data_IF_896629189742
#
_entry.id   IF_896629189742
#
_cell.length_a   1.000
_cell.length_b   1.000
_cell.length_c   1.000
_cell.angle_alpha   90.00
_cell.angle_beta   90.00
_cell.angle_gamma   90.00
#
_symmetry.space_group_name_H-M   'P 1'
#
loop_
_entity.id
_entity.type
_entity.pdbx_description
1 polymer ?
#
# COMPACT_ATOMS: atom_id res chain seq x y z
N UNK A 1 -7.89 28.45 -10.63
CA UNK A 1 -9.21 28.42 -12.01
C UNK A 1 -8.68 27.28 -12.90
N UNK A 2 -7.64 26.61 -13.61
CA UNK A 2 -7.28 25.88 -14.37
C UNK A 2 -7.58 24.24 -13.42
N UNK A 3 -7.40 24.46 -12.20
CA UNK A 3 -7.37 23.31 -11.79
C UNK A 3 -8.73 22.66 -11.44
N UNK A 4 -9.19 23.94 -10.83
CA UNK A 4 -11.08 23.19 -10.86
C UNK A 4 -11.83 22.88 -11.71
N UNK A 5 -11.74 23.78 -13.49
CA UNK A 5 -12.04 23.11 -14.20
C UNK A 5 -11.69 21.69 -14.89
N UNK A 6 -10.74 21.41 -14.61
CA UNK A 6 -10.24 20.30 -14.97
C UNK A 6 -11.17 19.20 -14.06
N UNK A 7 -11.45 19.07 -12.87
CA UNK A 7 -11.92 18.45 -11.69
C UNK A 7 -13.00 18.43 -12.25
N UNK A 8 -13.68 19.80 -12.53
CA UNK A 8 -15.12 19.68 -13.32
C UNK A 8 -15.29 19.18 -14.25
N UNK A 9 -14.48 18.90 -15.95
CA UNK A 9 -14.62 18.67 -16.55
C UNK A 9 -14.19 16.97 -16.36
N UNK A 10 -13.18 16.51 -15.60
CA UNK A 10 -13.34 14.75 -15.74
C UNK A 10 -14.11 14.27 -14.77
N UNK A 11 -14.85 15.04 -13.97
CA UNK A 11 -16.22 14.57 -13.39
C UNK A 11 -17.13 14.47 -14.24
N UNK A 12 -17.42 15.48 -14.53
CA UNK A 12 -18.85 15.03 -15.73
C UNK A 12 -18.24 13.82 -16.34
N UNK A 13 -17.31 13.76 -16.93
CA UNK A 13 -16.66 12.83 -18.16
C UNK A 13 -16.97 11.21 -17.15
N UNK A 14 -16.50 11.05 -16.05
CA UNK A 14 -16.74 9.87 -15.52
C UNK A 14 -17.99 9.40 -15.06
N UNK A 15 -18.46 10.84 -14.69
CA UNK A 15 -20.48 10.64 -13.99
C UNK A 15 -21.02 9.46 -15.40
N UNK A 16 -20.88 10.64 -16.51
CA UNK A 16 -21.57 9.60 -17.99
C UNK A 16 -21.39 8.37 -18.02
N UNK A 17 -19.67 7.93 -17.79
CA UNK A 17 -19.41 6.31 -17.87
C UNK A 17 -19.58 5.31 -16.80
N UNK A 18 -20.04 6.36 -15.29
CA UNK A 18 -20.64 5.45 -14.44
C UNK A 18 -22.06 5.10 -14.85
N UNK A 19 -22.76 6.39 -15.19
CA UNK A 19 -24.09 5.68 -15.73
C UNK A 19 -24.65 5.37 -16.46
N UNK A 20 -23.80 5.34 -17.78
CA UNK A 20 -23.60 4.57 -18.90
C UNK A 20 -23.80 2.87 -18.64
N UNK A 21 -22.53 2.45 -17.75
CA UNK A 21 -22.10 1.25 -18.09
C UNK A 21 -22.44 0.36 -16.43
N UNK A 22 -22.94 1.56 -15.50
CA UNK A 22 -23.67 0.99 -13.76
C UNK A 22 -22.98 -0.33 -13.52
N UNK A 23 -21.31 -0.40 -13.32
CA UNK A 23 -20.69 -0.92 -12.80
C UNK A 23 -20.46 -1.13 -11.19
N UNK A 24 -20.47 -1.97 -10.39
CA UNK A 24 -20.60 -1.69 -8.69
C UNK A 24 -19.01 -1.81 -8.73
N UNK A 25 -19.11 -0.41 -7.73
CA UNK A 25 -17.65 -0.37 -6.73
C UNK A 25 -17.37 -0.76 -5.72
N UNK A 26 -15.93 -1.07 -5.71
CA UNK A 26 -15.55 -1.59 -4.60
C UNK A 26 -14.24 -0.06 -4.02
N UNK A 27 -14.90 0.80 -2.86
CA UNK A 27 -14.29 1.72 -2.24
C UNK A 27 -13.18 1.22 -1.18
N UNK A 28 -11.72 1.99 -2.02
CA UNK A 28 -10.64 1.09 -0.16
C UNK A 28 -9.94 2.66 -0.31
N UNK A 29 -10.03 2.71 1.04
CA UNK A 29 -9.50 3.60 1.90
C UNK A 29 -8.18 3.18 3.63
N UNK A 30 -8.31 3.97 3.65
CA UNK A 30 -6.61 3.82 5.00
C UNK A 30 -5.62 4.82 4.69
N UNK A 31 -4.67 4.84 5.62
CA UNK A 31 -3.80 5.34 5.88
C UNK A 31 -2.55 4.26 5.24
N UNK A 32 -2.63 3.01 5.60
CA UNK A 32 -1.64 1.97 5.16
C UNK A 32 -2.41 1.01 4.37
N UNK A 33 -1.36 -0.08 3.26
CA UNK A 33 -2.25 -0.74 3.07
C UNK A 33 -3.41 -1.22 2.08
N UNK A 34 -3.48 0.02 1.39
CA UNK A 34 -4.76 0.41 0.65
C UNK A 34 -4.23 -0.24 -0.66
N UNK A 35 -3.29 -0.07 -1.25
CA UNK A 35 -2.37 -0.69 -2.58
C UNK A 35 -2.26 -2.08 -2.62
N UNK A 36 -1.97 -2.72 -1.62
CA UNK A 36 -2.13 -4.00 -1.23
C UNK A 36 -3.51 -4.90 -1.19
N UNK A 37 -3.78 -4.00 -0.35
CA UNK A 37 -5.61 -4.51 -0.49
C UNK A 37 -6.41 -4.53 -1.90
N UNK A 38 -6.20 -3.43 -2.25
CA UNK A 38 -6.61 -2.98 -4.30
C UNK A 38 -6.55 -4.15 -5.35
N UNK A 39 -5.19 -4.54 -4.97
CA UNK A 39 -4.30 -5.46 -5.43
C UNK A 39 -5.03 -7.08 -5.09
N UNK A 40 -4.94 -7.60 -4.12
CA UNK A 40 -5.87 -8.81 -3.45
C UNK A 40 -6.95 -8.60 -4.08
N UNK A 41 -7.80 -7.96 -3.69
CA UNK A 41 -9.13 -7.83 -3.87
C UNK A 41 -9.56 -7.81 -5.67
N UNK A 42 -8.67 -7.34 -6.82
CA UNK A 42 -8.49 -7.79 -7.55
C UNK A 42 -8.39 -9.03 -7.93
N UNK A 43 -7.36 -9.63 -7.68
CA UNK A 43 -6.97 -10.55 -8.12
C UNK A 43 -7.73 -12.04 -7.10
N UNK A 44 -8.30 -11.63 -6.32
CA UNK A 44 -9.66 -12.76 -5.99
C UNK A 44 -10.66 -12.23 -7.02
N UNK A 45 -11.11 -11.00 -7.12
CA UNK A 45 -12.46 -10.88 -7.88
C UNK A 45 -12.07 -11.24 -9.74
N UNK A 46 -11.25 -10.68 -10.20
CA UNK A 46 -11.04 -11.37 -11.57
C UNK A 46 -11.21 -12.38 -11.87
N UNK A 47 -10.86 -13.55 -11.10
CA UNK A 47 -11.20 -14.80 -11.11
C UNK A 47 -12.64 -15.19 -11.97
N UNK A 48 -13.46 -14.32 -11.05
CA UNK A 48 -15.15 -14.48 -11.74
C UNK A 48 -16.23 -13.46 -12.63
N UNK A 49 -15.29 -12.32 -12.48
CA UNK A 49 -15.83 -11.07 -12.62
C UNK A 49 -14.75 -10.51 -13.57
N UNK A 50 -15.41 -9.40 -14.85
CA UNK A 50 -14.06 -8.61 -15.17
C UNK A 50 -14.41 -7.36 -14.51
N UNK A 51 -13.11 -7.06 -13.98
CA UNK A 51 -12.78 -6.27 -12.84
C UNK A 51 -11.68 -5.38 -13.71
N UNK A 52 -12.14 -4.16 -13.11
CA UNK A 52 -11.13 -2.84 -13.68
C UNK A 52 -10.83 -1.84 -11.78
N UNK A 53 -8.96 -2.06 -12.28
CA UNK A 53 -8.28 -1.16 -11.17
C UNK A 53 -8.04 0.07 -12.00
N UNK A 54 -8.12 0.59 -12.64
CA UNK A 54 -6.97 1.76 -13.56
C UNK A 54 -5.73 0.81 -14.53
N UNK A 55 -5.06 2.13 -14.72
CA UNK A 55 -3.72 1.30 -15.63
C UNK A 55 -2.63 2.64 -14.64
N UNK A 56 -1.46 1.75 -14.33
CA UNK A 56 -0.22 1.97 -14.71
C UNK A 56 0.13 2.06 -12.65
N UNK A 57 1.42 2.77 -12.95
CA UNK A 57 2.48 2.88 -11.52
C UNK A 57 1.98 4.35 -10.34
N UNK A 58 0.83 4.87 -10.83
CA UNK A 58 0.63 6.24 -10.51
C UNK A 58 -0.37 5.92 -9.31
N UNK A 59 -0.12 6.50 -7.97
CA UNK A 59 -1.43 6.56 -7.06
C UNK A 59 -2.88 7.60 -7.36
N UNK A 60 -3.60 6.82 -8.42
CA UNK A 60 -4.88 7.56 -8.97
C UNK A 60 -5.81 7.34 -7.70
N UNK A 61 -5.91 8.18 -6.48
CA UNK A 61 -6.81 7.70 -5.73
C UNK A 61 -7.57 9.09 -4.88
N UNK A 62 -7.38 9.86 -5.74
CA UNK A 62 -7.59 11.88 -5.60
C UNK A 62 -8.56 11.87 -6.93
N UNK A 63 -9.11 13.43 -6.57
CA UNK A 63 -10.16 13.88 -6.98
C UNK A 63 -9.97 14.00 -8.55
N UNK A 64 -8.75 13.71 -9.05
CA UNK A 64 -8.59 13.82 -10.70
C UNK A 64 -8.15 12.48 -10.80
N UNK A 65 -7.35 11.48 -10.01
CA UNK A 65 -6.98 10.41 -10.22
C UNK A 65 -8.24 9.20 -10.25
N UNK A 66 -9.11 9.26 -9.86
CA UNK A 66 -10.48 8.31 -9.85
C UNK A 66 -10.91 8.89 -11.10
N UNK A 67 -12.01 9.75 -11.41
CA UNK A 67 -12.03 10.53 -12.73
C UNK A 67 -11.03 9.09 -13.63
N UNK A 68 -10.17 9.76 -13.90
CA UNK A 68 -9.28 9.07 -14.94
C UNK A 68 -9.20 7.41 -14.88
N UNK A 69 -9.42 7.06 -13.42
CA UNK A 69 -9.56 5.48 -13.11
C UNK A 69 -10.47 4.70 -14.31
N UNK A 70 -11.68 5.90 -14.29
CA UNK A 70 -13.03 5.41 -14.34
C UNK A 70 -12.91 5.61 -15.89
N UNK A 71 -12.29 6.50 -16.33
CA UNK A 71 -12.48 6.42 -17.86
C UNK A 71 -11.78 5.97 -19.15
N UNK A 72 -10.17 5.35 -18.07
CA UNK A 72 -9.19 4.18 -18.57
C UNK A 72 -8.11 5.20 -19.28
N UNK A 73 -8.08 6.77 -18.58
CA UNK A 73 -7.08 7.71 -19.45
C UNK A 73 -5.73 8.01 -18.36
N UNK A 74 -5.07 7.93 -18.66
CA UNK A 74 -3.17 8.71 -17.66
C UNK A 74 -3.42 10.23 -17.74
N UNK A 75 -3.00 10.45 -16.64
CA UNK A 75 -2.67 11.74 -16.20
C UNK A 75 -1.48 12.77 -17.06
N UNK A 76 -1.36 13.80 -17.93
CA UNK A 76 -0.95 14.52 -18.46
C UNK A 76 -0.15 15.47 -18.25
N UNK A 77 -0.19 15.96 -16.96
CA UNK A 77 0.42 16.79 -16.33
C UNK A 77 -0.07 18.54 -16.64
N UNK A 78 0.81 19.10 -17.27
CA UNK A 78 1.19 20.19 -17.67
C UNK A 78 0.58 20.37 -19.47
N UNK A 79 0.32 19.21 -20.21
CA UNK A 79 0.13 18.48 -21.37
C UNK A 79 -1.12 18.96 -21.68
N UNK A 80 -1.61 20.20 -22.13
CA UNK A 80 -2.59 20.62 -22.23
C UNK A 80 -3.76 20.01 -23.37
N UNK A 81 -2.65 19.18 -24.64
CA UNK A 81 -3.12 18.54 -25.86
C UNK A 81 -3.52 16.94 -24.68
N UNK A 82 -2.73 16.96 -24.28
CA UNK A 82 -2.70 15.19 -23.12
C UNK A 82 -4.36 15.21 -22.51
N UNK A 83 -4.75 16.27 -22.16
CA UNK A 83 -6.10 16.63 -21.66
C UNK A 83 -7.15 16.84 -23.00
N UNK A 84 -7.17 16.99 -23.61
CA UNK A 84 -8.20 16.85 -24.66
C UNK A 84 -7.94 15.64 -25.19
N UNK A 85 -7.27 14.89 -25.57
CA UNK A 85 -6.53 13.35 -25.55
C UNK A 85 -7.94 12.45 -24.61
N UNK A 86 -7.91 13.05 -23.76
CA UNK A 86 -9.33 12.24 -22.74
C UNK A 86 -10.15 12.34 -23.14
N UNK A 87 -10.47 13.11 -23.81
CA UNK A 87 -11.95 13.04 -24.04
C UNK A 87 -12.48 12.39 -25.55
N UNK A 88 -11.41 12.05 -26.18
CA UNK A 88 -11.58 10.91 -26.98
C UNK A 88 -11.63 9.52 -26.40
N UNK A 89 -10.66 9.27 -25.26
CA UNK A 89 -10.69 8.24 -24.39
C UNK A 89 -12.36 7.91 -23.97
N UNK A 90 -12.89 8.74 -23.62
CA UNK A 90 -14.39 8.48 -22.95
C UNK A 90 -14.91 8.68 -24.21
N UNK A 91 -15.37 9.32 -25.29
CA UNK A 91 -16.12 8.54 -26.56
C UNK A 91 -15.96 7.09 -26.94
N UNK A 92 -14.51 6.73 -26.99
CA UNK A 92 -14.49 5.36 -27.19
C UNK A 92 -15.07 4.47 -25.70
N UNK A 93 -14.73 5.23 -24.81
CA UNK A 93 -15.57 4.15 -23.71
C UNK A 93 -16.53 4.25 -23.46
N UNK A 94 -17.58 5.15 -23.66
CA UNK A 94 -18.83 5.73 -23.79
C UNK A 94 -19.90 4.64 -24.86
N UNK A 95 -19.08 4.33 -26.37
CA UNK A 95 -19.85 3.72 -27.41
C UNK A 95 -19.07 2.58 -27.29
N UNK A 96 -18.35 1.91 -26.77
CA UNK A 96 -18.26 0.55 -25.77
C UNK A 96 -18.92 -0.19 -25.64
N UNK A 97 -19.11 -1.30 -26.09
CA UNK A 97 -20.28 -2.32 -26.00
C UNK A 97 -19.84 -3.02 -24.51
N UNK A 98 -18.49 -3.20 -24.23
CA UNK A 98 -18.12 -3.50 -22.85
C UNK A 98 -17.37 -3.27 -21.91
N UNK A 99 -17.94 -2.68 -20.76
CA UNK A 99 -17.05 -2.40 -19.50
C UNK A 99 -17.03 -3.30 -18.87
N UNK A 100 -16.05 -3.10 -17.81
CA UNK A 100 -15.86 -4.14 -16.80
C UNK A 100 -17.22 -3.68 -15.76
N UNK A 101 -17.26 -5.04 -15.55
CA UNK A 101 -18.19 -5.35 -14.01
C UNK A 101 -18.10 -4.16 -12.56
N UNK A 102 -16.65 -4.34 -12.51
CA UNK A 102 -16.76 -4.40 -11.04
C UNK A 102 -15.32 -3.33 -11.64
N UNK A 103 -15.51 -2.48 -10.42
CA UNK A 103 -14.41 -1.38 -10.33
C UNK A 103 -14.04 -0.76 -8.88
N UNK A 104 -12.48 -1.19 -8.96
CA UNK A 104 -11.56 -1.06 -7.37
C UNK A 104 -10.83 -0.06 -7.51
N UNK A 105 -11.71 0.89 -6.68
CA UNK A 105 -10.77 2.57 -6.70
C UNK A 105 -10.41 2.84 -5.42
N UNK A 106 -9.25 3.05 -5.35
CA UNK A 106 -8.43 3.82 -4.03
C UNK A 106 -9.16 5.49 -3.76
N UNK A 107 -9.37 5.39 -2.56
CA UNK A 107 -10.12 6.58 -2.11
C UNK A 107 -8.95 7.53 -1.33
N UNK A 108 -8.51 7.96 -1.67
CA UNK A 108 -7.47 9.09 -0.68
C UNK A 108 -8.07 10.29 -0.39
N UNK A 109 -7.66 10.71 0.59
CA UNK A 109 -8.26 12.16 1.49
C UNK A 109 -7.01 12.67 1.92
N UNK A 110 -6.49 14.18 1.33
CA UNK A 110 -5.65 14.84 1.58
C UNK A 110 -6.23 15.97 2.01
N UNK A 111 -7.54 16.59 2.38
CA UNK A 111 -8.39 17.58 2.70
C UNK A 111 -9.59 16.96 3.42
N UNK A 112 -10.13 18.00 4.31
CA UNK A 112 -11.32 17.98 4.63
C UNK A 112 -12.60 17.98 3.38
N UNK A 113 -13.74 16.92 3.29
CA UNK A 113 -14.57 17.48 2.50
C UNK A 113 -14.26 16.22 0.67
N UNK A 114 -12.63 15.60 0.84
CA UNK A 114 -12.63 14.64 -0.37
C UNK A 114 -13.37 13.46 -0.16
N UNK A 115 -13.54 12.64 0.67
CA UNK A 115 -14.34 11.42 0.78
C UNK A 115 -15.53 11.81 0.43
N UNK A 116 -16.47 12.78 0.58
CA UNK A 116 -18.11 13.32 -0.25
C UNK A 116 -17.64 13.50 -1.30
N UNK A 117 -16.56 14.00 -1.69
CA UNK A 117 -16.70 14.32 -3.54
C UNK A 117 -16.19 13.06 -3.75
N UNK A 118 -15.52 12.10 -3.36
CA UNK A 118 -15.05 10.27 -3.94
C UNK A 118 -16.28 9.90 -4.07
N UNK A 119 -17.12 9.87 -3.26
CA UNK A 119 -18.65 8.96 -2.89
C UNK A 119 -19.61 9.33 -4.05
N UNK A 120 -19.25 10.97 -3.93
CA UNK A 120 -20.98 11.14 -4.69
C UNK A 120 -20.44 11.27 -5.82
N UNK A 121 -19.11 11.05 -6.76
CA UNK A 121 -18.93 10.37 -7.68
C UNK A 121 -18.89 8.93 -8.05
N UNK A 122 -18.37 8.05 -7.50
CA UNK A 122 -18.58 6.95 -7.62
C UNK A 122 -18.83 6.26 -6.26
N UNK A 123 -20.01 6.24 -5.91
CA UNK A 123 -20.92 5.31 -4.67
C UNK A 123 -20.42 4.04 -4.57
N UNK A 124 -19.52 3.10 -3.56
CA UNK A 124 -19.35 2.38 -3.63
C UNK A 124 -20.86 1.09 -2.96
N UNK A 125 -20.78 -0.26 -3.82
CA UNK A 125 -21.27 -1.19 -3.10
C UNK A 125 -20.14 -2.15 -2.48
N UNK A 126 -19.59 -1.79 -2.07
CA UNK A 126 -18.25 -2.38 -0.91
C UNK A 126 -17.23 -1.17 -0.72
N UNK A 127 -17.24 -1.01 0.60
CA UNK A 127 -16.53 0.05 1.25
C UNK A 127 -15.45 -0.59 2.35
N UNK A 128 -14.37 -0.76 1.85
CA UNK A 128 -13.04 -1.09 2.35
C UNK A 128 -12.08 -0.31 3.24
N UNK A 129 -12.51 -0.53 4.72
CA UNK A 129 -11.42 0.16 5.14
C UNK A 129 -10.00 -0.49 6.10
N UNK A 130 -8.97 -0.24 5.48
CA UNK A 130 -7.49 -1.20 5.73
C UNK A 130 -6.80 -0.67 6.90
N UNK A 131 -7.02 0.48 7.83
CA UNK A 131 -6.40 0.58 8.43
C UNK A 131 -5.66 2.58 9.00
N UNK A 132 -5.03 2.84 9.58
CA UNK A 132 -5.13 4.54 10.18
C UNK A 132 -3.73 4.87 10.59
N UNK A 133 -3.53 3.53 11.87
CA UNK A 133 -2.48 3.81 12.38
C UNK A 133 -2.61 4.88 13.78
N UNK A 134 -1.92 4.81 14.42
CA UNK A 134 -1.99 6.15 15.52
C UNK A 134 -1.66 8.07 15.13
N UNK A 135 -0.89 7.77 13.98
CA UNK A 135 -0.29 9.10 13.19
C UNK A 135 -0.81 8.91 11.77
N UNK A 136 -2.12 9.08 11.39
CA UNK A 136 -2.36 8.73 9.93
C UNK A 136 -1.80 9.71 9.04
N UNK A 137 -1.38 9.17 7.90
CA UNK A 137 -0.90 10.36 6.56
C UNK A 137 -2.14 11.16 6.24
N UNK A 138 -1.26 12.26 5.68
CA UNK A 138 -1.69 13.78 5.06
C UNK A 138 -2.70 14.00 6.92
N UNK A 139 -2.33 13.95 8.40
CA UNK A 139 -2.40 14.51 8.91
C UNK A 139 -2.12 16.03 9.15
N UNK A 140 -0.93 16.67 8.96
CA UNK A 140 -1.17 18.02 8.38
C UNK A 140 -2.08 19.04 7.87
N UNK A 141 -3.00 18.73 7.14
CA UNK A 141 -3.74 19.23 6.35
C UNK A 141 -5.29 19.32 7.69
N UNK A 142 -5.12 18.62 8.15
CA UNK A 142 -6.43 18.12 9.52
C UNK A 142 -6.15 18.31 10.81
N UNK A 143 -7.20 18.78 11.89
CA UNK A 143 -6.76 20.02 13.08
C UNK A 143 -6.38 18.45 13.99
N UNK A 144 -6.00 16.95 13.34
CA UNK A 144 -5.81 16.24 13.98
C UNK A 144 -5.87 14.67 13.64
N UNK A 145 -5.47 13.49 13.90
CA UNK A 145 -5.55 12.02 13.76
C UNK A 145 -6.82 11.86 13.68
N UNK A 146 -8.21 12.60 14.67
CA UNK A 146 -9.19 11.89 14.96
C UNK A 146 -9.82 12.28 13.90
N UNK A 147 -9.02 13.64 13.26
CA UNK A 147 -10.16 14.52 11.75
C UNK A 147 -10.01 13.73 10.49
N UNK A 148 -9.36 12.97 10.60
CA UNK A 148 -8.65 12.06 9.74
C UNK A 148 -9.60 10.91 9.32
N UNK A 149 -9.32 10.32 10.62
CA UNK A 149 -9.98 9.26 10.50
C UNK A 149 -11.55 9.50 10.50
N UNK A 150 -12.13 10.44 10.73
CA UNK A 150 -13.51 11.05 10.72
C UNK A 150 -14.18 11.23 9.15
N UNK A 151 -12.96 11.86 8.78
CA UNK A 151 -12.66 12.14 7.39
C UNK A 151 -12.83 10.90 6.51
N UNK A 152 -11.85 9.73 6.12
CA UNK A 152 -12.26 8.48 5.33
C UNK A 152 -13.20 7.62 5.97
N UNK A 153 -13.55 7.84 7.15
CA UNK A 153 -15.05 6.78 7.62
C UNK A 153 -16.17 7.24 6.86
N UNK A 154 -16.34 8.73 6.45
CA UNK A 154 -17.24 9.28 5.47
C UNK A 154 -17.90 7.98 4.32
N UNK A 155 -16.59 7.19 4.25
CA UNK A 155 -16.81 6.14 3.03
C UNK A 155 -18.08 5.19 3.15
N UNK A 156 -18.38 4.98 4.61
CA UNK A 156 -19.17 3.99 4.99
C UNK A 156 -20.68 4.97 4.82
N UNK A 157 -20.91 6.01 5.35
CA UNK A 157 -21.90 6.76 5.10
C UNK A 157 -22.41 6.50 3.28
N UNK A 158 -21.97 6.37 2.67
CA UNK A 158 -22.06 6.25 1.07
C UNK A 158 -22.68 4.60 0.87
N UNK A 159 -22.68 3.73 1.61
CA UNK A 159 -23.15 2.63 1.24
C UNK A 159 -24.84 2.87 1.73
N UNK A 160 -25.04 1.78 0.38
CA UNK A 160 -26.54 1.59 0.36
C UNK A 160 -26.96 0.35 1.36
N UNK A 161 -27.66 -0.06 2.36
CA UNK A 161 -28.14 -0.98 2.94
C UNK A 161 -27.66 -2.46 2.53
N UNK A 162 -28.01 -2.41 1.18
CA UNK A 162 -27.29 -3.81 0.75
C UNK A 162 -26.14 -3.74 0.57
N UNK A 163 -25.53 -2.72 0.72
CA UNK A 163 -23.94 -2.79 0.39
C UNK A 163 -22.93 -3.24 1.56
N UNK A 164 -21.55 -3.53 1.59
CA UNK A 164 -20.87 -4.20 2.39
C UNK A 164 -19.85 -3.43 2.97
N UNK A 165 -19.56 -3.25 4.14
CA UNK A 165 -18.62 -2.46 4.65
C UNK A 165 -17.61 -4.18 5.09
N UNK A 166 -16.28 -3.69 4.69
CA UNK A 166 -15.16 -4.25 5.23
C UNK A 166 -14.20 -3.89 6.10
N UNK A 167 -14.15 -4.34 7.24
CA UNK A 167 -12.98 -3.05 7.77
C UNK A 167 -12.21 -4.33 8.61
N UNK A 168 -10.64 -3.75 9.01
CA UNK A 168 -10.06 -4.24 9.93
C UNK A 168 -9.82 -3.65 11.07
N UNK A 169 -10.16 -5.28 12.02
CA UNK A 169 -10.37 -5.46 13.34
C UNK A 169 -8.97 -5.31 13.98
N UNK A 170 -7.95 -5.22 13.36
CA UNK A 170 -6.92 -5.20 14.32
C UNK A 170 -6.26 -3.57 14.63
N UNK A 171 -7.14 -2.97 14.36
CA UNK A 171 -7.10 -1.23 13.87
C UNK A 171 -8.40 -0.71 14.59
N UNK A 172 -8.52 -0.22 16.19
CA UNK A 172 -9.67 0.10 17.04
C UNK A 172 -10.26 0.96 16.41
N UNK A 173 -10.02 1.85 15.98
CA UNK A 173 -10.45 3.16 15.14
C UNK A 173 -10.95 2.43 14.01
N UNK A 174 -10.68 2.00 13.01
CA UNK A 174 -11.25 1.35 12.15
C UNK A 174 -12.38 0.43 12.62
N UNK A 175 -12.38 -0.34 13.72
CA UNK A 175 -13.39 -1.60 14.43
C UNK A 175 -14.63 -0.69 15.10
N UNK A 176 -14.10 0.36 15.36
CA UNK A 176 -15.23 1.38 16.26
C UNK A 176 -16.29 1.94 14.99
N UNK A 177 -15.63 2.13 13.98
CA UNK A 177 -16.23 2.45 12.53
C UNK A 177 -17.79 1.71 12.38
N UNK A 178 -17.80 0.41 12.37
CA UNK A 178 -18.34 -0.41 12.52
C UNK A 178 -19.87 -0.41 13.07
N UNK A 179 -20.23 0.19 13.96
CA UNK A 179 -21.10 1.05 14.63
C UNK A 179 -21.74 2.48 13.99
N UNK A 180 -21.21 3.10 12.34
CA UNK A 180 -21.56 4.03 12.06
C UNK A 180 -22.05 3.47 10.40
N UNK A 181 -21.47 2.45 10.44
CA UNK A 181 -22.08 1.75 8.90
C UNK A 181 -23.70 1.45 8.99
N UNK A 182 -24.76 1.69 7.85
CA UNK A 182 -25.95 1.02 7.91
C UNK A 182 -26.01 -0.12 7.08
N UNK A 183 -25.03 -0.97 6.30
CA UNK A 183 -24.80 -1.93 5.60
C UNK A 183 -24.26 -3.06 6.26
N UNK A 184 -24.29 -4.49 6.15
CA UNK A 184 -23.67 -5.42 6.45
C UNK A 184 -21.84 -5.35 6.89
N UNK A 185 -21.82 -5.56 7.68
CA UNK A 185 -20.12 -5.56 8.24
C UNK A 185 -19.73 -7.14 8.35
N UNK A 186 -17.98 -6.90 7.46
CA UNK A 186 -17.49 -7.95 7.62
C UNK A 186 -16.12 -7.54 7.96
N UNK A 187 -15.99 -7.83 9.40
CA UNK A 187 -14.58 -7.86 9.94
C UNK A 187 -13.55 -9.14 9.33
N UNK A 188 -12.57 -8.10 9.28
CA UNK A 188 -10.59 -8.96 9.31
C UNK A 188 -9.46 -8.48 9.65
N UNK A 189 -8.97 -9.85 10.53
CA UNK A 189 -7.58 -9.23 11.05
C UNK A 189 -6.56 -10.48 11.92
N UNK A 190 -6.05 -10.20 12.76
CA UNK A 190 -5.66 -11.21 13.65
C UNK A 190 -5.94 -11.92 14.70
N UNK A 191 -6.87 -10.45 15.37
CA UNK A 191 -7.57 -10.40 15.88
C UNK A 191 -8.65 -11.40 16.24
N UNK A 192 -9.10 -11.60 17.69
CA UNK A 192 -10.12 -12.52 18.66
C UNK A 192 -11.49 -12.27 17.64
N UNK A 193 -11.62 -10.71 17.58
CA UNK A 193 -12.52 -10.12 17.25
C UNK A 193 -13.14 -10.23 15.66
N UNK A 194 -11.82 -10.72 14.65
CA UNK A 194 -12.19 -10.42 13.40
C UNK A 194 -13.17 -11.93 12.94
N UNK A 195 -14.25 -11.32 11.85
CA UNK A 195 -14.77 -12.33 11.27
C UNK A 195 -13.97 -13.71 10.15
N UNK A 196 -13.21 -12.75 9.56
CA UNK A 196 -12.21 -13.37 8.69
C UNK A 196 -11.44 -13.15 9.54
N UNK A 197 -10.21 -14.45 10.22
CA UNK A 197 -9.50 -14.76 10.82
C UNK A 197 -8.24 -14.85 10.31
N UNK A 198 -7.27 -14.33 10.92
CA UNK A 198 -5.79 -14.31 10.44
C UNK A 198 -5.37 -15.81 11.28
N UNK A 199 -4.66 -16.96 11.26
CA UNK A 199 -4.33 -17.38 11.97
C UNK A 199 -2.78 -18.22 11.76
N UNK A 200 -1.91 -18.68 12.52
CA UNK A 200 -0.48 -19.52 12.42
C UNK A 200 0.46 -19.00 10.96
N UNK A 201 0.65 -17.38 11.12
CA UNK A 201 0.93 -16.44 10.05
C UNK A 201 2.50 -17.20 10.44
N UNK A 202 3.41 -17.56 9.11
CA UNK A 202 4.53 -18.13 9.19
C UNK A 202 5.45 -17.32 7.88
N UNK A 203 6.77 -17.43 8.11
CA UNK A 203 7.34 -16.85 6.83
C UNK A 203 7.76 -17.81 6.01
N UNK A 204 7.64 -18.69 4.81
CA UNK A 204 8.63 -19.40 4.06
C UNK A 204 9.56 -19.44 3.68
N UNK A 205 10.58 -19.87 3.85
CA UNK A 205 12.26 -20.05 3.57
C UNK A 205 12.62 -21.23 2.89
N UNK A 206 13.29 -21.17 1.96
CA UNK A 206 14.53 -22.01 1.20
C UNK A 206 15.53 -21.46 2.14
N UNK A 207 16.12 -23.26 1.93
CA UNK A 207 17.63 -22.88 2.82
C UNK A 207 18.46 -22.92 1.21
N UNK A 208 19.36 -22.46 1.23
CA UNK A 208 20.76 -22.32 -0.24
C UNK A 208 22.16 -21.81 0.79
N UNK A 209 22.55 -23.39 0.51
CA UNK A 209 23.99 -23.41 1.13
C UNK A 209 24.27 -23.17 2.55
N UNK A 210 23.12 -23.01 3.77
CA UNK A 210 23.11 -22.53 4.61
C UNK A 210 21.95 -21.08 5.07
N UNK A 211 22.03 -20.29 3.84
CA UNK A 211 21.53 -19.39 4.26
C UNK A 211 19.73 -19.31 4.26
N UNK A 212 19.23 -19.28 5.06
CA UNK A 212 17.38 -19.13 4.68
C UNK A 212 17.06 -17.98 4.12
N UNK A 213 16.51 -17.80 3.08
CA UNK A 213 16.38 -16.78 2.45
C UNK A 213 14.61 -17.12 2.27
N UNK A 214 13.95 -15.77 2.72
CA UNK A 214 12.03 -15.83 2.78
C UNK A 214 12.02 -15.78 1.24
N UNK A 215 10.91 -16.98 0.45
CA UNK A 215 10.04 -17.05 -0.18
C UNK A 215 8.60 -16.27 -0.20
N UNK A 216 8.00 -16.25 0.65
CA UNK A 216 6.53 -16.32 1.36
C UNK A 216 6.17 -16.33 2.36
N UNK A 217 4.79 -16.02 2.84
CA UNK A 217 4.29 -16.33 3.99
C UNK A 217 2.96 -17.23 3.52
N UNK A 218 2.90 -18.22 4.69
CA UNK A 218 1.93 -19.05 4.71
C UNK A 218 0.97 -18.98 5.97
N UNK A 219 -0.07 -18.94 6.20
CA UNK A 219 -0.76 -18.80 7.07
C UNK A 219 -2.27 -19.32 6.81
N UNK A 220 -3.10 -19.54 7.88
CA UNK A 220 -4.37 -20.05 8.23
C UNK A 220 -5.43 -19.03 7.83
N UNK A 221 -6.86 -18.61 6.99
CA UNK A 221 -7.62 -18.02 6.93
C UNK A 221 -8.59 -19.04 7.82
N UNK A 222 -9.09 -18.27 9.09
CA UNK A 222 -10.61 -19.13 9.70
C UNK A 222 -11.36 -17.81 9.61
N UNK A 223 -12.82 -19.10 8.96
CA UNK A 223 -14.35 -18.39 8.23
C UNK A 223 -15.07 -19.54 9.01
N UNK A 224 -16.46 -18.73 10.09
CA UNK A 224 -17.58 -19.65 10.01
C UNK A 224 -17.00 -21.32 10.22
N UNK A 225 -15.93 -21.73 11.52
CA UNK A 225 -15.49 -22.71 12.12
C UNK A 225 -14.11 -23.28 11.04
N UNK A 226 -14.17 -23.30 9.76
CA UNK A 226 -13.49 -23.55 8.71
C UNK A 226 -12.02 -22.86 8.74
N UNK A 227 -10.76 -23.79 8.84
CA UNK A 227 -9.83 -23.46 8.26
C UNK A 227 -8.95 -23.64 6.67
N UNK A 228 -9.03 -22.58 6.36
CA UNK A 228 -8.32 -22.55 4.97
C UNK A 228 -7.26 -22.00 4.64
N UNK A 229 -5.80 -22.88 4.55
CA UNK A 229 -5.01 -22.38 4.14
C UNK A 229 -4.39 -21.59 3.07
N UNK A 230 -3.43 -20.77 3.23
CA UNK A 230 -3.70 -19.17 2.14
C UNK A 230 -1.69 -19.46 2.12
N UNK A 231 -1.05 -19.25 0.87
CA UNK A 231 0.01 -19.09 1.03
C UNK A 231 0.63 -18.11 -0.49
N UNK A 232 1.06 -16.90 -0.02
CA UNK A 232 1.90 -15.73 -1.05
C UNK A 232 2.76 -15.85 -1.27
N UNK A 233 3.47 -16.50 -1.99
CA UNK A 233 4.94 -16.32 -2.91
C UNK A 233 5.14 -14.55 -3.31
N UNK A 234 6.45 -14.80 -2.81
CA UNK A 234 7.21 -12.68 -3.12
C UNK A 234 6.93 -11.96 -1.80
N UNK A 235 6.05 -12.00 -1.22
CA UNK A 235 5.41 -11.62 0.25
C UNK A 235 5.62 -11.62 1.02
N UNK A 236 5.78 -10.51 2.12
CA UNK A 236 6.41 -10.45 3.42
C UNK A 236 5.60 -9.75 3.88
N UNK A 237 5.82 -9.84 6.14
CA UNK A 237 5.52 -9.59 6.93
C UNK A 237 3.60 -9.69 6.98
N UNK A 238 3.50 -9.97 8.10
CA UNK A 238 1.45 -9.82 8.09
C UNK A 238 0.94 -8.73 7.54
N UNK A 239 1.36 -7.59 7.25
CA UNK A 239 0.39 -6.61 6.27
C UNK A 239 0.27 -7.70 4.54
N UNK A 240 1.08 -8.24 4.54
CA UNK A 240 0.17 -8.63 3.33
C UNK A 240 -0.57 -10.22 3.57
N UNK A 241 -0.56 -10.75 4.51
CA UNK A 241 -1.74 -11.54 4.65
C UNK A 241 -2.85 -10.81 5.17
N UNK A 242 -3.02 -9.64 5.71
CA UNK A 242 -4.18 -8.50 5.85
C UNK A 242 -4.79 -8.08 4.52
N UNK A 243 -3.78 -7.80 3.45
CA UNK A 243 -4.24 -7.64 2.62
C UNK A 243 -4.95 -8.59 1.51
N UNK A 244 -4.62 -10.18 2.02
CA UNK A 244 -5.03 -11.41 1.30
C UNK A 244 -6.73 -11.63 2.09
N UNK A 245 -6.46 -11.16 3.49
CA UNK A 245 -7.70 -11.06 4.13
C UNK A 245 -9.06 -10.38 3.82
N UNK A 246 -8.10 -9.21 3.74
CA UNK A 246 -9.45 -8.00 2.64
C UNK A 246 -9.57 -8.41 1.89
N UNK A 247 -9.04 -8.87 0.63
CA UNK A 247 -9.05 -9.65 -0.85
C UNK A 247 -10.78 -10.66 -0.09
N UNK A 248 -10.01 -11.98 0.53
CA UNK A 248 -10.72 -12.47 1.05
C UNK A 248 -12.26 -12.49 1.69
N UNK A 249 -12.76 -11.30 2.24
CA UNK A 249 -13.71 -10.81 2.39
C UNK A 249 -14.41 -9.89 1.04
N UNK A 250 -13.94 -9.20 0.05
CA UNK A 250 -14.27 -8.68 -0.94
C UNK A 250 -15.01 -10.62 -1.46
N UNK A 251 -13.82 -11.23 -1.88
CA UNK A 251 -14.57 -12.48 -2.85
C UNK A 251 -16.35 -13.18 -1.54
N UNK A 252 -15.90 -13.12 -0.45
CA UNK A 252 -17.17 -13.89 0.52
C UNK A 252 -18.56 -12.39 -0.18
N UNK A 253 -17.92 -11.35 0.06
CA UNK A 253 -19.57 -10.14 -0.60
C UNK A 253 -20.09 -10.43 -2.11
N UNK A 254 -18.75 -11.06 -2.60
CA UNK A 254 -19.67 -11.16 -4.20
C UNK A 254 -20.29 -12.65 -3.92
N UNK A 255 -20.46 -13.61 -2.76
CA UNK A 255 -21.15 -14.51 -2.42
C UNK A 255 -19.78 -15.85 -3.08
N UNK A 256 -18.31 -15.45 -3.63
CA UNK A 256 -17.59 -16.57 -4.43
C UNK A 256 -17.63 -17.95 -2.73
N UNK A 257 -16.84 -18.99 -3.27
CA UNK A 257 -16.94 -20.14 -2.61
C UNK A 257 -15.27 -19.59 -1.76
N UNK A 258 -15.55 -19.95 -0.52
CA UNK A 258 -14.11 -19.73 0.45
C UNK A 258 -12.69 -20.09 0.18
N UNK A 259 -12.79 -21.63 -0.74
CA UNK A 259 -11.35 -21.93 -1.01
C UNK A 259 -10.97 -21.56 -2.52
N UNK A 260 -12.23 -21.29 -3.38
CA UNK A 260 -11.85 -20.91 -4.77
C UNK A 260 -11.20 -19.21 -4.55
N UNK A 261 -11.93 -18.91 -3.53
CA UNK A 261 -10.85 -17.28 -2.90
C UNK A 261 -9.60 -17.68 -2.58
N UNK A 262 -9.38 -18.79 -1.94
CA UNK A 262 -7.96 -18.98 -1.10
C UNK A 262 -7.09 -19.43 -2.21
N UNK A 263 -7.71 -20.29 -3.55
CA UNK A 263 -7.12 -20.74 -4.45
C UNK A 263 -6.44 -19.67 -5.40
N UNK A 264 -6.92 -18.56 -5.27
CA UNK A 264 -7.48 -17.16 -6.14
C UNK A 264 -6.50 -16.50 -5.72
N UNK A 265 -6.19 -16.33 -4.34
CA UNK A 265 -4.49 -15.75 -3.44
C UNK A 265 -3.47 -16.15 -3.69
N UNK A 266 -3.14 -17.70 -4.29
CA UNK A 266 -1.83 -17.95 -4.45
C UNK A 266 -1.59 -17.53 -5.72
N UNK A 267 -2.17 -16.25 -6.35
CA UNK A 267 -1.91 -15.60 -7.48
C UNK A 267 -1.40 -14.10 -7.25
N UNK A 268 -1.84 -14.04 -6.14
CA UNK A 268 -1.44 -12.62 -5.45
C UNK A 268 -0.21 -12.19 -5.83
N UNK A 269 0.27 -11.40 -5.92
CA UNK A 269 1.47 -10.71 -6.40
C UNK A 269 1.70 -9.10 -5.45
N UNK A 270 2.51 -9.20 -4.47
CA UNK A 270 2.91 -7.61 -4.14
C UNK A 270 3.14 -6.41 -4.56
N UNK A 271 2.01 -5.47 -4.63
CA UNK A 271 2.88 -4.13 -5.25
C UNK A 271 4.30 -3.79 -5.57
N UNK A 272 4.65 -3.84 -6.32
CA UNK A 272 6.18 -2.98 -6.47
C UNK A 272 6.19 -2.39 -4.88
N UNK A 273 7.45 -2.10 -4.44
CA UNK A 273 7.37 -1.14 -3.12
C UNK A 273 6.84 -1.66 -1.55
N UNK A 274 6.12 -2.67 -1.68
CA UNK A 274 5.42 -3.27 -0.70
C UNK A 274 5.78 -3.67 -0.09
N UNK A 275 6.76 -4.44 0.81
CA UNK A 275 7.27 -5.51 1.23
C UNK A 275 7.67 -6.55 0.43
N UNK A 276 8.32 -6.33 -0.70
CA UNK A 276 8.06 -7.40 -1.90
C UNK A 276 9.78 -7.78 -1.66
N UNK A 277 10.00 -9.57 -1.99
CA UNK A 277 11.57 -9.26 -1.99
C UNK A 277 12.54 -9.93 -2.99
N UNK A 278 13.33 -9.30 -3.12
CA UNK A 278 14.13 -9.32 -3.83
C UNK A 278 15.27 -9.61 -3.68
N UNK A 279 15.63 -10.04 -4.99
CA UNK A 279 17.43 -10.53 -4.74
C UNK A 279 18.33 -9.51 -5.13
N UNK A 280 19.28 -9.62 -4.02
CA UNK A 280 20.36 -8.60 -4.12
C UNK A 280 21.77 -8.83 -4.52
N UNK A 281 22.56 -8.33 -5.24
CA UNK A 281 23.93 -8.06 -5.32
C UNK A 281 24.86 -8.90 -3.99
N UNK A 282 25.90 -9.67 -4.30
CA UNK A 282 26.77 -10.55 -3.73
C UNK A 282 25.79 -11.51 -3.05
N UNK A 283 24.88 -12.31 -3.35
CA UNK A 283 23.92 -12.80 -2.29
C UNK A 283 23.46 -12.36 -1.19
N UNK A 284 22.74 -11.27 -1.54
CA UNK A 284 21.95 -10.51 -0.56
C UNK A 284 20.37 -10.57 -0.95
N UNK A 285 19.50 -10.38 0.10
CA UNK A 285 18.16 -10.57 0.28
C UNK A 285 17.59 -8.79 0.14
N UNK A 286 16.89 -8.48 -0.61
CA UNK A 286 16.34 -7.11 -0.63
C UNK A 286 14.89 -7.33 0.29
N UNK A 287 14.29 -6.66 1.02
CA UNK A 287 13.06 -6.28 1.21
C UNK A 287 12.52 -5.25 0.80
N UNK A 288 12.22 -4.70 -0.38
CA UNK A 288 11.53 -3.43 -1.13
C UNK A 288 10.10 -3.16 -0.75
N UNK A 289 10.66 -1.95 0.02
CA UNK A 289 8.96 -1.32 0.61
C UNK A 289 9.12 0.07 0.70
N UNK A 290 9.57 0.55 -0.95
CA UNK A 290 10.20 1.86 -1.17
C UNK A 290 8.94 2.72 -1.57
N UNK A 291 7.47 1.95 -1.71
CA UNK A 291 6.16 3.15 -2.22
C UNK A 291 6.40 4.23 -1.50
N UNK A 292 5.93 3.85 -0.12
CA UNK A 292 5.74 5.44 0.45
C UNK A 292 5.97 4.93 1.90
N UNK A 293 6.05 5.47 2.89
CA UNK A 293 5.96 5.27 4.51
C UNK A 293 5.14 6.76 5.15
N UNK A 294 4.45 6.03 6.11
CA UNK A 294 4.02 6.22 7.26
C UNK A 294 4.38 5.19 8.60
N UNK A 295 4.03 5.62 9.76
CA UNK A 295 4.61 5.14 11.09
C UNK A 295 4.13 4.03 11.07
N UNK A 296 2.73 3.80 11.25
CA UNK A 296 2.74 1.98 11.48
C UNK A 296 2.80 1.00 10.18
N UNK A 297 3.52 1.70 8.82
CA UNK A 297 4.05 0.57 7.82
C UNK A 297 5.85 0.81 8.74
N UNK A 298 6.40 1.58 9.29
CA UNK A 298 7.55 1.86 9.27
C UNK A 298 7.87 0.33 10.72
N UNK A 299 6.68 0.59 11.38
CA UNK A 299 6.79 -0.20 12.41
C UNK A 299 6.84 -1.86 11.99
N UNK A 300 5.44 -1.98 11.05
CA UNK A 300 5.52 -2.95 10.25
C UNK A 300 6.64 -3.61 9.74
N UNK A 301 7.25 -2.85 9.17
CA UNK A 301 8.54 -3.19 8.61
C UNK A 301 9.84 -4.12 9.22
N UNK A 302 9.83 -2.87 10.45
CA UNK A 302 10.92 -3.44 11.32
C UNK A 302 10.81 -4.40 12.23
N UNK A 303 9.52 -4.55 12.52
CA UNK A 303 8.84 -5.80 12.94
C UNK A 303 9.49 -7.36 12.24
N UNK A 304 9.09 -7.08 11.04
CA UNK A 304 9.29 -8.28 10.32
C UNK A 304 10.49 -8.33 9.75
N UNK A 305 11.71 -7.31 9.58
CA UNK A 305 12.71 -7.43 9.66
C UNK A 305 13.77 -8.19 10.58
N UNK A 306 13.18 -7.14 12.05
CA UNK A 306 13.82 -7.99 13.37
C UNK A 306 13.30 -9.53 13.64
N UNK A 307 11.85 -9.92 12.96
CA UNK A 307 11.77 -11.09 13.10
C UNK A 307 12.37 -12.38 12.30
N UNK A 308 12.99 -11.71 11.18
CA UNK A 308 13.56 -12.98 10.27
C UNK A 308 15.01 -12.91 10.28
N UNK A 309 15.31 -14.37 10.07
CA UNK A 309 16.37 -15.20 10.31
C UNK A 309 17.70 -14.59 9.03
N UNK A 310 18.78 -13.56 9.51
CA UNK A 310 19.92 -13.13 8.52
C UNK A 310 21.39 -13.23 9.37
N UNK A 311 22.26 -13.41 8.56
CA UNK A 311 23.38 -13.17 9.25
C UNK A 311 23.54 -11.86 9.90
N UNK A 312 23.47 -10.71 8.53
CA UNK A 312 23.18 -9.34 9.14
C UNK A 312 21.74 -8.64 8.44
N UNK A 313 21.70 -7.68 9.18
CA UNK A 313 20.20 -6.93 9.02
C UNK A 313 20.54 -5.44 8.85
N UNK A 314 20.03 -5.12 7.56
CA UNK A 314 20.50 -3.89 7.52
C UNK A 314 18.80 -2.89 7.21
N UNK A 315 18.64 -1.55 7.69
CA UNK A 315 17.89 -0.66 7.52
C UNK A 315 18.15 0.36 6.87
N UNK A 316 17.49 0.79 5.52
CA UNK A 316 17.67 1.99 5.16
C UNK A 316 16.49 2.81 5.04
N UNK A 317 16.43 3.88 5.97
CA UNK A 317 15.22 4.27 6.51
C UNK A 317 15.39 6.22 5.76
N UNK A 318 14.58 6.10 4.74
CA UNK A 318 14.45 7.52 4.24
C UNK A 318 13.55 8.47 5.22
N UNK A 319 13.07 9.99 5.22
CA UNK A 319 11.59 10.15 5.96
C UNK A 319 10.51 10.01 5.51
N UNK A 320 9.82 10.15 6.17
CA UNK A 320 8.24 9.81 6.26
C UNK A 320 7.68 11.18 6.36
N UNK A 321 6.87 11.72 4.93
CA UNK A 321 6.51 12.93 4.89
C UNK A 321 4.97 12.95 5.09
N UNK A 322 4.67 14.14 5.45
CA UNK A 322 2.94 14.61 5.52
C UNK A 322 2.54 13.72 6.92
N UNK A 323 3.44 14.57 7.77
CA UNK A 323 3.23 14.72 9.38
C UNK A 323 2.98 15.66 10.00
N UNK A 324 3.48 16.75 9.34
CA UNK A 324 2.87 18.05 10.30
C UNK A 324 4.05 18.21 11.45
N UNK A 325 3.04 18.56 12.30
CA UNK A 325 3.87 18.38 14.03
C UNK A 325 4.06 17.51 14.61
N UNK A 326 3.58 16.17 13.81
CA UNK A 326 3.93 14.95 14.69
C UNK A 326 5.37 14.38 13.97
N UNK A 327 6.29 15.02 13.02
CA UNK A 327 6.85 14.66 12.34
C UNK A 327 8.20 14.10 13.00
N UNK A 328 8.63 14.69 14.40
CA UNK A 328 9.66 14.51 14.74
C UNK A 328 9.51 13.03 15.54
N UNK A 329 8.39 13.37 16.82
CA UNK A 329 7.92 12.22 17.41
C UNK A 329 7.81 10.74 16.75
N UNK A 330 7.15 10.47 15.32
CA UNK A 330 6.96 9.63 14.28
C UNK A 330 8.35 9.35 14.11
N UNK A 331 9.65 10.30 13.89
CA UNK A 331 10.65 9.15 13.40
C UNK A 331 11.10 8.80 14.65
N UNK A 332 11.24 9.75 15.85
CA UNK A 332 11.86 9.11 17.06
C UNK A 332 11.27 7.50 17.32
N UNK A 333 10.04 7.48 17.68
CA UNK A 333 9.30 6.25 18.06
C UNK A 333 10.25 5.01 16.70
N UNK A 334 10.77 5.36 15.57
CA UNK A 334 11.30 4.46 14.71
C UNK A 334 12.35 4.50 14.79
N UNK A 335 13.22 4.86 15.41
CA UNK A 335 14.37 4.90 16.06
C UNK A 335 14.25 4.18 17.29
N UNK A 336 13.57 4.10 18.53
CA UNK A 336 13.40 3.17 19.70
C UNK A 336 13.90 1.92 19.25
N UNK A 337 13.08 1.57 17.60
CA UNK A 337 12.95 -0.20 17.26
C UNK A 337 14.50 -0.43 16.77
N UNK A 338 15.17 0.22 16.80
CA UNK A 338 16.07 -0.30 15.82
C UNK A 338 17.10 -1.04 16.16
N UNK A 339 17.75 -0.62 17.38
CA UNK A 339 18.41 -1.95 18.42
C UNK A 339 18.22 -3.39 18.06
N UNK A 340 16.63 -3.48 18.26
CA UNK A 340 15.62 -4.79 17.73
C UNK A 340 15.42 -5.77 16.76
N UNK A 341 15.75 -4.55 15.52
CA UNK A 341 15.43 -4.68 14.37
C UNK A 341 16.75 -5.15 13.46
N UNK A 342 17.47 -4.04 13.47
CA UNK A 342 18.24 -4.19 12.72
C UNK A 342 20.35 -4.15 13.28
N UNK A 343 21.31 -4.25 12.45
CA UNK A 343 22.68 -4.20 12.70
C UNK A 343 23.38 -3.47 12.25
N UNK A 344 22.55 -2.54 11.30
CA UNK A 344 23.35 -1.57 10.64
C UNK A 344 22.16 -1.15 10.21
N UNK A 345 22.45 0.36 10.38
CA UNK A 345 21.41 1.47 10.35
C UNK A 345 21.97 2.94 9.26
N UNK A 346 21.02 2.94 7.71
CA UNK A 346 21.40 4.06 6.97
C UNK A 346 19.63 4.96 7.16
N UNK A 347 20.12 6.31 7.63
CA UNK A 347 19.05 7.16 7.48
C UNK A 347 19.32 8.39 6.15
N UNK A 348 18.31 8.59 5.35
CA UNK A 348 18.85 9.28 4.34
C UNK A 348 17.46 10.59 4.32
N UNK A 349 17.67 11.67 4.21
CA UNK A 349 16.92 13.05 4.72
C UNK A 349 16.97 13.46 5.72
N UNK A 350 16.34 14.94 5.87
CA UNK A 350 16.73 15.68 7.02
C UNK A 350 15.98 15.48 8.07
N UNK A 351 14.67 14.63 8.24
CA UNK A 351 13.56 14.11 8.83
C UNK A 351 14.47 12.74 9.79
N UNK A 352 14.84 12.12 8.54
CA UNK A 352 15.18 10.35 9.11
C UNK A 352 16.46 10.98 10.51
N UNK A 353 16.87 12.07 10.76
CA UNK A 353 18.03 12.21 11.43
C UNK A 353 17.47 12.27 12.51
N UNK A 354 16.24 12.33 12.87
CA UNK A 354 15.64 11.63 14.58
C UNK A 354 15.48 10.73 15.05
N UNK A 355 15.39 10.07 13.50
CA UNK A 355 15.47 8.48 13.39
C UNK A 355 17.07 8.03 14.42
N UNK A 356 17.83 8.46 13.40
CA UNK A 356 19.56 8.65 13.55
C UNK A 356 19.26 8.75 15.02
N UNK A 357 19.16 9.55 15.53
CA UNK A 357 19.22 10.16 17.04
C UNK A 357 18.94 9.65 18.22
N UNK A 358 17.83 8.61 18.21
CA UNK A 358 17.19 8.07 18.79
C UNK A 358 17.30 6.76 18.59
N UNK A 359 18.15 6.00 17.57
CA UNK A 359 18.43 5.00 17.50
C UNK A 359 19.65 4.62 18.64
N UNK A 360 20.73 6.18 18.49
CA UNK A 360 22.05 5.95 19.10
C UNK A 360 21.70 6.25 20.67
N UNK A 361 20.73 7.11 21.43
CA UNK A 361 19.99 6.95 22.69
C UNK A 361 19.66 6.00 22.83
N UNK A 362 19.33 5.03 22.13
CA UNK A 362 18.39 3.76 22.50
C UNK A 362 19.33 2.78 22.53
N UNK A 363 21.09 3.45 22.67
CA UNK A 363 21.74 2.32 22.73
C UNK A 363 23.14 1.54 21.37
N UNK A 364 22.32 2.13 20.39
CA UNK A 364 22.50 1.25 18.89
C UNK A 364 24.06 2.16 18.11
N UNK A 365 25.05 1.48 18.06
CA UNK A 365 26.32 2.02 17.80
C UNK A 365 26.80 3.29 16.39
N UNK A 366 27.17 3.81 16.95
CA UNK A 366 27.62 4.85 16.20
C UNK A 366 28.00 4.74 14.92
N UNK A 367 29.24 3.39 15.36
CA UNK A 367 29.89 2.85 13.95
C UNK A 367 29.05 2.27 12.83
N UNK A 368 27.90 1.93 13.62
CA UNK A 368 27.22 0.93 12.70
C UNK A 368 25.55 2.05 11.81
N UNK A 369 25.62 2.92 12.33
CA UNK A 369 24.93 3.99 11.68
C UNK A 369 25.61 5.10 10.53
N UNK A 370 24.56 5.69 9.98
CA UNK A 370 25.40 6.14 8.53
C UNK A 370 23.81 7.15 8.26
N UNK A 371 24.26 8.56 7.78
CA UNK A 371 23.16 9.55 7.73
C UNK A 371 23.69 10.29 6.18
N UNK A 372 22.87 10.45 5.46
CA UNK A 372 22.90 10.62 4.38
C UNK A 372 21.84 11.75 3.64
N UNK A 373 21.60 13.04 2.80
CA UNK A 373 21.07 13.50 2.55
C UNK A 373 20.54 13.50 1.44
N UNK A 374 20.72 12.34 0.66
CA UNK A 374 20.01 11.99 -0.66
C UNK A 374 20.27 10.15 -0.69
N UNK A 375 19.00 9.56 -1.38
CA UNK A 375 19.14 7.96 -1.79
C UNK A 375 20.30 7.94 -2.42
N UNK A 376 20.95 8.86 -3.30
CA UNK A 376 21.59 8.14 -4.34
C UNK A 376 22.92 8.26 -3.67
N UNK A 377 23.64 8.34 -2.39
CA UNK A 377 24.95 8.81 -1.87
C UNK A 377 24.60 7.26 -1.45
N UNK A 378 23.65 6.58 -0.90
CA UNK A 378 23.54 5.37 -0.71
C UNK A 378 24.03 4.41 -1.12
N UNK A 379 23.94 4.01 -2.27
CA UNK A 379 24.69 3.05 -2.76
C UNK A 379 26.41 2.93 -2.84
N UNK A 380 27.08 4.13 -2.62
CA UNK A 380 28.42 4.35 -2.58
C UNK A 380 28.68 4.18 -1.18
N UNK A 381 28.40 3.99 0.12
CA UNK A 381 28.48 3.22 1.09
C UNK A 381 28.06 2.14 1.06
N UNK A 382 26.83 1.50 0.81
CA UNK A 382 26.05 0.64 1.22
C UNK A 382 26.59 -0.37 0.32
N UNK A 383 27.17 -0.69 -1.03
CA UNK A 383 27.47 -1.67 -2.31
C UNK A 383 28.72 -2.37 -1.42
N UNK A 384 29.92 -1.55 -1.18
CA UNK A 384 30.79 -2.28 -0.74
C UNK A 384 30.76 -2.90 0.92
N UNK A 385 29.81 -2.41 1.81
CA UNK A 385 29.65 -3.08 2.78
C UNK A 385 29.44 -4.50 2.96
N UNK A 386 28.44 -4.76 1.54
CA UNK A 386 27.48 -6.03 1.08
C UNK A 386 28.05 -7.37 1.62
N UNK A 387 27.75 -8.25 2.65
CA UNK A 387 28.11 -9.65 2.63
C UNK A 387 27.09 -10.68 2.50
N UNK A 388 27.49 -11.32 1.65
CA UNK A 388 27.05 -12.85 1.54
C UNK A 388 25.83 -13.19 2.78
N UNK A 389 24.90 -13.05 2.40
CA UNK A 389 23.90 -13.39 3.63
C UNK A 389 22.73 -12.36 4.27
N UNK A 390 23.68 -10.97 3.99
CA UNK A 390 22.53 -9.89 4.77
C UNK A 390 21.54 -9.58 3.67
N UNK A 391 20.70 -8.90 4.66
CA UNK A 391 19.27 -8.77 4.48
C UNK A 391 19.16 -7.21 4.40
N UNK A 392 18.93 -6.64 3.43
CA UNK A 392 18.14 -5.35 3.82
C UNK A 392 16.98 -4.87 3.32
N UNK A 393 16.27 -4.19 3.89
CA UNK A 393 14.97 -3.47 3.74
C UNK A 393 15.32 -2.18 3.72
N UNK A 394 14.80 -1.46 2.47
CA UNK A 394 14.61 -0.33 2.35
C UNK A 394 13.62 0.42 2.01
N UNK A 395 12.84 1.67 3.07
CA UNK A 395 11.70 2.20 3.00
C UNK A 395 12.47 3.37 2.98
N UNK A 396 10.75 4.80 2.67
CA UNK A 396 11.07 5.63 2.61
C UNK A 396 9.59 6.51 2.38
N UNK A 397 9.90 7.74 2.32
CA UNK A 397 8.50 8.38 1.55
C UNK A 397 8.53 8.38 0.22
N UNK A 398 7.47 8.22 -0.26
CA UNK A 398 7.55 8.56 -2.06
C UNK A 398 8.69 9.84 -2.49
N UNK A 399 8.56 11.15 -1.73
CA UNK A 399 8.90 12.03 -2.06
C UNK A 399 11.21 11.85 -1.97
N UNK A 400 11.45 10.81 -1.26
CA UNK A 400 12.52 10.23 -0.64
C UNK A 400 13.62 9.11 -1.80
N UNK A 401 12.55 8.78 -3.18
CA UNK A 401 12.67 7.79 -4.11
C UNK A 401 13.95 6.69 -3.47
N UNK A 402 13.74 6.22 -2.10
CA UNK A 402 14.20 5.29 -2.15
C UNK A 402 14.77 3.65 -3.06
N UNK A 403 13.47 3.58 -4.22
CA UNK A 403 13.86 2.46 -5.23
C UNK A 403 15.38 2.76 -5.71
N UNK A 404 15.83 4.09 -5.91
CA UNK A 404 16.90 4.01 -6.27
C UNK A 404 18.01 3.15 -5.56
N UNK A 405 17.57 3.41 -4.50
CA UNK A 405 19.10 2.27 -3.25
C UNK A 405 18.70 0.88 -4.24
N UNK A 406 17.16 0.71 -4.08
CA UNK A 406 17.44 -1.28 -4.55
C UNK A 406 17.45 -1.17 -6.05
N UNK A 407 17.30 -0.47 -6.81
CA UNK A 407 17.71 -0.44 -8.35
C UNK A 407 19.25 -0.64 -8.60
N UNK A 408 20.48 -0.26 -7.25
CA UNK A 408 21.87 -0.03 -7.55
C UNK A 408 21.99 -1.32 -6.95
N UNK A 409 21.29 -1.85 -5.92
CA UNK A 409 22.01 -3.37 -5.53
C UNK A 409 21.37 -4.50 -5.50
N UNK A 410 20.03 -4.17 -6.37
CA UNK A 410 19.80 -5.64 -6.97
C UNK A 410 20.52 -6.18 -7.71
N UNK A 411 20.16 -7.67 -8.45
CA UNK A 411 20.89 -8.60 -9.10
C UNK A 411 20.34 -8.48 -10.94
N UNK A 412 18.67 -8.36 -10.84
CA UNK A 412 18.36 -7.94 -12.57
C UNK A 412 17.70 -6.50 -12.67
N UNK A 413 19.17 -5.25 -12.54
CA UNK A 413 18.35 -3.86 -11.95
C UNK A 413 17.76 -3.84 -14.47
N UNK A 414 17.67 -4.65 -14.84
CA UNK A 414 16.91 -4.00 -15.96
C UNK A 414 15.60 -4.36 -16.28
N UNK A 415 15.38 -5.50 -15.05
CA UNK A 415 13.98 -5.72 -14.32
C UNK A 415 13.29 -4.51 -13.40
N UNK A 416 13.99 -3.41 -13.55
CA UNK A 416 13.33 -2.70 -12.35
C UNK A 416 12.25 -2.01 -12.56
N UNK A 417 11.83 -1.77 -14.11
CA UNK A 417 10.41 -0.91 -14.55
C UNK A 417 9.85 -2.08 -14.28
N UNK A 418 9.56 -3.59 -14.11
CA UNK A 418 9.05 -4.55 -13.57
C UNK A 418 8.70 -4.83 -12.20
N UNK A 419 9.92 -4.65 -11.52
CA UNK A 419 9.95 -4.85 -10.18
C UNK A 419 9.87 -3.90 -8.99
N UNK A 420 9.96 -2.20 -9.37
CA UNK A 420 10.11 -1.64 -9.12
C UNK A 420 9.20 -0.11 -8.80
N UNK A 421 9.04 0.17 -8.02
CA UNK A 421 8.22 1.43 -8.49
C UNK A 421 8.63 3.06 -8.99
N UNK A 422 7.83 3.08 -9.47
CA UNK A 422 8.52 5.34 -9.77
C UNK A 422 9.52 5.02 -11.21
N UNK A 423 9.17 3.87 -12.63
CA UNK A 423 9.97 3.39 -13.20
C UNK A 423 10.07 4.47 -14.92
N UNK A 424 9.11 5.33 -14.41
CA UNK A 424 8.44 5.77 -15.77
C UNK A 424 9.56 7.58 -15.80
N UNK A 425 9.59 7.31 -17.40
CA UNK A 425 10.63 8.79 -17.71
C UNK A 425 10.18 9.69 -16.73
N UNK A 426 9.19 10.74 -16.69
CA UNK A 426 8.97 11.35 -15.41
C UNK A 426 9.74 11.02 -14.22
N UNK A 427 9.58 10.20 -13.55
CA UNK A 427 10.32 9.99 -12.24
C UNK A 427 11.79 9.63 -12.26
N UNK A 428 12.28 9.29 -13.46
CA UNK A 428 13.84 8.82 -13.43
C UNK A 428 14.51 10.72 -13.80
N UNK A 429 13.68 11.01 -14.36
CA UNK A 429 13.90 12.78 -14.57
C UNK A 429 13.88 13.53 -13.36
N UNK A 430 13.15 13.35 -12.40
CA UNK A 430 13.38 14.27 -11.35
C UNK A 430 14.63 13.68 -10.40
N UNK A 431 15.19 14.85 -10.28
CA UNK A 431 16.48 14.84 -9.26
C UNK A 431 15.99 14.11 -7.58
#
# INVERSE_FOLDING_TARGET
>A
MLYALLKYYLYGLARIILWRHKPAVIGITGSVGKTSARDAVYTVLSMRFSVWRGVGEKNYNNEIGVPLVILGARHHGRNLIGWIGVFFVFLGRLFSGSYPKLLILEMGVDHPGDMEYLTKLAPPAISLITGFGSIPVHVEFFSGPEAVIAEKGKILNALAESGTAILNADDADVLMLKEKSRASVLTYGVSGAADVRIEEFQVLFRDTNGVKIPEGVVFKIRYQGALIPVRLFGALAKTQALAAAAGFCAGLAFGMNPVAIAEALAEFKPPPGRMQILKGNRHTVIIDDTYNAAPAAMEAALEALGSLPAKRKIAVLGDMLELGSYTEEAHRRIGEMIPRSANILFTVGARSRFIEEEALRSGFPESQTRHMDDSREVESVLRPMLEPGDLVLVKGGQGMRMERVVEAIMVEPEKAHELLVRQSVDWKRKI
#
